data_IF_665430493369
#
_entry.id   IF_665430493369
#
_cell.length_a   1.000
_cell.length_b   1.000
_cell.length_c   1.000
_cell.angle_alpha   90.00
_cell.angle_beta   90.00
_cell.angle_gamma   90.00
#
_symmetry.space_group_name_H-M   'P 1'
#
loop_
_entity.id
_entity.type
_entity.pdbx_description
1 polymer ?
#
# COMPACT_ATOMS: atom_id res chain seq x y z
N UNK A 1 -8.35 -25.02 -1.20
CA UNK A 1 -8.09 -26.68 -1.29
C UNK A 1 -7.02 -27.32 0.03
N UNK A 2 -6.19 -26.31 0.13
CA UNK A 2 -5.23 -26.86 0.95
C UNK A 2 -5.53 -26.32 2.91
N UNK A 3 -6.45 -26.39 2.89
CA UNK A 3 -6.91 -25.90 4.50
C UNK A 3 -5.85 -23.93 5.14
N UNK A 4 -4.77 -23.28 4.19
CA UNK A 4 -3.80 -22.49 4.59
C UNK A 4 -4.18 -21.20 4.57
N UNK A 5 -4.10 -19.97 5.24
CA UNK A 5 -4.21 -18.86 5.36
C UNK A 5 -3.44 -18.35 4.25
N UNK A 6 -3.83 -17.21 3.88
CA UNK A 6 -2.80 -16.72 2.54
C UNK A 6 -3.03 -15.04 2.92
N UNK A 7 -2.44 -14.09 2.87
CA UNK A 7 -1.98 -13.19 2.88
C UNK A 7 -1.34 -12.16 1.79
N UNK A 8 -1.94 -11.31 1.21
CA UNK A 8 -1.32 -10.50 -0.07
C UNK A 8 -2.71 -9.47 -0.58
N UNK A 9 -1.99 -9.01 -1.75
CA UNK A 9 -0.71 -9.20 -2.87
C UNK A 9 0.27 -8.05 -2.53
N UNK A 10 1.55 -8.01 -2.77
CA UNK A 10 2.26 -6.71 -2.88
C UNK A 10 2.53 -5.63 -1.60
N UNK A 11 3.89 -5.44 -0.79
CA UNK A 11 3.60 -5.48 0.65
C UNK A 11 3.88 -3.61 0.41
N UNK A 12 2.86 -2.95 1.31
CA UNK A 12 3.00 -1.73 1.77
C UNK A 12 4.56 -1.44 2.65
N UNK A 13 5.40 -0.86 2.54
CA UNK A 13 6.32 -0.39 2.97
C UNK A 13 5.89 0.40 4.05
N UNK A 14 6.89 0.40 5.59
CA UNK A 14 6.13 0.62 6.91
C UNK A 14 5.87 2.38 6.07
N UNK A 15 7.11 3.11 6.00
CA UNK A 15 6.33 4.70 5.29
C UNK A 15 6.77 4.63 3.96
N UNK A 16 6.25 4.29 2.62
CA UNK A 16 6.42 4.14 1.43
C UNK A 16 5.54 5.18 0.71
N UNK A 17 6.23 5.35 -0.94
CA UNK A 17 5.28 6.21 -1.57
C UNK A 17 3.59 6.09 -1.63
N UNK A 18 3.23 4.63 -1.58
CA UNK A 18 1.78 4.52 -2.05
C UNK A 18 1.19 4.75 -0.20
N UNK A 19 1.53 4.60 0.81
CA UNK A 19 1.20 4.81 1.70
C UNK A 19 0.94 6.79 2.25
N UNK A 20 2.30 7.42 1.88
CA UNK A 20 2.30 8.56 1.66
C UNK A 20 1.07 9.16 1.08
N UNK A 21 1.02 9.23 -0.25
CA UNK A 21 -0.09 9.46 -1.73
C UNK A 21 -1.43 8.89 -0.42
N UNK A 22 -1.59 7.83 -0.10
CA UNK A 22 -2.71 7.29 0.32
C UNK A 22 -3.37 8.36 1.20
N UNK A 23 -2.82 8.50 2.31
CA UNK A 23 -2.62 9.75 3.22
C UNK A 23 -3.00 11.22 2.81
N UNK A 24 -1.84 11.48 1.99
CA UNK A 24 -2.23 12.77 1.15
C UNK A 24 -3.53 13.10 0.43
N UNK A 25 -4.01 12.13 -0.79
CA UNK A 25 -5.45 11.57 -0.82
C UNK A 25 -6.54 11.54 -0.14
N UNK A 26 -6.22 11.31 0.95
CA UNK A 26 -7.12 10.84 2.33
C UNK A 26 -7.62 12.10 2.40
N UNK A 27 -6.70 13.33 3.12
CA UNK A 27 -6.49 14.33 3.56
C UNK A 27 -7.77 15.05 2.49
N UNK A 28 -7.34 15.17 1.19
CA UNK A 28 -7.93 16.18 0.05
C UNK A 28 -9.68 15.96 0.62
N UNK A 29 -9.76 14.20 0.37
CA UNK A 29 -11.13 13.44 0.54
C UNK A 29 -11.74 14.23 1.76
N UNK A 30 -11.24 14.16 3.24
CA UNK A 30 -11.84 14.66 4.46
C UNK A 30 -11.93 15.91 4.39
N UNK A 31 -11.16 16.75 3.39
CA UNK A 31 -11.32 18.21 3.77
C UNK A 31 -11.86 19.13 2.77
N UNK A 32 -13.02 17.62 2.20
CA UNK A 32 -13.82 18.65 0.67
C UNK A 32 -12.83 19.10 -0.41
N UNK A 33 -11.52 18.87 -0.64
CA UNK A 33 -10.65 19.39 -1.39
C UNK A 33 -10.83 17.77 -2.82
N UNK A 34 -11.40 18.21 -3.78
CA UNK A 34 -11.44 17.41 -5.03
C UNK A 34 -10.36 17.75 -5.07
N UNK A 35 -9.58 16.12 -5.41
CA UNK A 35 -8.52 15.95 -6.60
C UNK A 35 -8.62 15.79 -7.84
N UNK A 36 -7.72 16.39 -8.45
CA UNK A 36 -8.04 16.34 -10.39
C UNK A 36 -6.98 15.42 -10.76
N UNK A 37 -6.03 15.79 -10.50
CA UNK A 37 -4.48 14.95 -11.30
C UNK A 37 -3.54 14.60 -10.15
N UNK A 38 -2.98 13.71 -10.37
CA UNK A 38 -1.97 12.93 -9.50
C UNK A 38 -1.01 12.00 -10.02
N UNK A 39 0.65 12.02 -9.65
CA UNK A 39 1.54 11.71 -10.27
C UNK A 39 1.92 11.12 -9.01
N UNK A 40 3.03 9.91 -9.33
CA UNK A 40 4.05 9.19 -8.19
C UNK A 40 4.97 8.49 -9.13
N UNK A 41 6.10 9.28 -9.48
CA UNK A 41 7.27 9.12 -9.55
C UNK A 41 8.51 8.57 -9.06
N UNK A 42 8.64 6.90 -8.77
CA UNK A 42 9.55 6.01 -8.11
C UNK A 42 10.90 6.16 -9.14
N UNK A 43 11.94 5.99 -8.46
CA UNK A 43 13.48 6.00 -8.83
C UNK A 43 14.09 5.20 -7.99
N UNK A 44 14.75 4.35 -8.49
CA UNK A 44 16.24 3.60 -7.09
C UNK A 44 16.91 2.67 -7.84
N UNK A 45 18.00 2.21 -7.70
CA UNK A 45 18.98 1.70 -7.93
C UNK A 45 18.85 0.06 -6.98
N UNK A 46 18.11 -0.66 -7.09
CA UNK A 46 18.29 -1.95 -6.86
C UNK A 46 17.92 -2.73 -7.69
N UNK A 47 17.95 -3.61 -7.95
CA UNK A 47 17.52 -4.76 -8.46
C UNK A 47 16.13 -5.36 -8.88
N UNK A 48 15.60 -4.63 -7.81
CA UNK A 48 13.83 -4.25 -8.25
C UNK A 48 13.56 -3.23 -9.01
N UNK A 49 14.24 -2.39 -8.87
CA UNK A 49 13.83 -1.08 -9.79
C UNK A 49 14.36 -1.86 -11.20
N UNK A 50 15.85 -2.13 -11.55
CA UNK A 50 16.33 -2.43 -12.69
C UNK A 50 15.15 -3.44 -13.76
N UNK A 51 14.76 -4.23 -12.69
CA UNK A 51 13.86 -5.62 -13.65
C UNK A 51 12.42 -5.00 -14.04
N UNK A 52 12.03 -3.30 -12.94
CA UNK A 52 11.16 -2.60 -13.30
C UNK A 52 10.93 -1.65 -15.08
N UNK A 53 12.58 -2.03 -15.71
CA UNK A 53 12.75 -1.16 -16.72
C UNK A 53 12.36 -2.38 -18.04
N UNK A 54 11.48 -3.33 -17.70
CA UNK A 54 11.21 -4.38 -18.67
C UNK A 54 9.78 -4.00 -18.73
N UNK A 55 9.23 -3.10 -19.81
CA UNK A 55 7.98 -3.01 -19.96
C UNK A 55 7.29 -3.24 -19.59
N UNK A 56 7.21 -5.16 -20.43
CA UNK A 56 6.04 -6.18 -20.00
C UNK A 56 5.89 -6.28 -18.67
N UNK A 57 6.78 -6.27 -17.87
CA UNK A 57 6.36 -6.13 -16.13
C UNK A 57 6.02 -4.97 -15.80
N UNK A 58 5.62 -3.67 -16.17
CA UNK A 58 5.13 -2.65 -15.82
C UNK A 58 3.49 -2.88 -15.75
N UNK A 59 3.13 -3.60 -16.52
CA UNK A 59 1.27 -3.77 -16.44
C UNK A 59 0.89 -3.68 -14.62
N UNK A 60 1.66 -5.00 -14.44
CA UNK A 60 0.32 -5.61 -13.31
C UNK A 60 1.03 -4.61 -11.90
N UNK A 61 2.03 -4.14 -11.79
CA UNK A 61 2.60 -3.26 -10.78
C UNK A 61 1.79 -1.52 -11.39
N UNK A 62 1.56 -1.21 -12.12
CA UNK A 62 0.66 -0.09 -12.71
C UNK A 62 -0.30 -0.05 -12.23
N UNK A 63 -1.12 -1.51 -12.29
CA UNK A 63 -2.69 -1.76 -11.76
C UNK A 63 -2.20 -1.66 -10.28
N UNK A 64 -1.99 -2.35 -9.99
CA UNK A 64 -1.62 -2.70 -8.30
C UNK A 64 -1.37 -1.16 -7.47
N UNK A 65 -0.22 -0.22 -7.97
CA UNK A 65 -0.31 0.61 -7.40
C UNK A 65 -1.69 2.51 -7.63
N UNK A 66 -1.70 1.87 -9.18
CA UNK A 66 -3.25 2.97 -9.32
C UNK A 66 -4.09 2.68 -8.39
N UNK A 67 -4.59 1.05 -8.77
CA UNK A 67 -5.45 1.13 -7.74
C UNK A 67 -6.00 1.20 -6.41
N UNK A 68 -4.74 1.26 -5.83
CA UNK A 68 -4.19 1.58 -4.38
C UNK A 68 -4.90 3.19 -3.72
N UNK A 69 -4.31 4.29 -4.97
CA UNK A 69 -4.48 5.31 -4.47
C UNK A 69 -6.09 5.95 -4.65
N UNK A 70 -6.65 5.27 -5.99
CA UNK A 70 -7.73 5.49 -6.81
C UNK A 70 -8.99 5.07 -6.36
N UNK A 71 -8.46 3.97 -5.05
CA UNK A 71 -9.74 3.12 -4.48
C UNK A 71 -10.28 4.16 -3.31
N UNK A 72 -9.38 4.90 -3.28
CA UNK A 72 -9.77 6.07 -1.50
C UNK A 72 -11.01 6.91 -2.65
N UNK A 73 -10.50 7.07 -3.57
CA UNK A 73 -11.71 8.42 -4.19
C UNK A 73 -12.94 7.89 -4.50
N UNK A 74 -14.05 8.72 -4.03
CA UNK A 74 -15.20 8.16 -4.18
C UNK A 74 -15.87 8.60 -5.03
N UNK A 75 -15.48 8.95 -6.53
CA UNK A 75 -15.66 9.75 -7.76
C UNK A 75 -14.21 8.98 -8.83
N UNK A 76 -14.71 9.29 -10.13
CA UNK A 76 -13.32 8.93 -11.23
C UNK A 76 -12.84 10.05 -12.05
N UNK A 77 -11.56 10.05 -11.65
CA UNK A 77 -11.35 11.05 -12.44
C UNK A 77 -10.11 11.19 -13.56
N UNK A 78 -10.47 10.56 -14.13
CA UNK A 78 -9.90 9.78 -15.36
C UNK A 78 -8.66 8.97 -15.41
N UNK A 79 -8.53 8.02 -16.45
CA UNK A 79 -6.90 7.20 -16.61
C UNK A 79 -5.87 8.47 -17.01
N UNK A 80 -6.17 9.37 -17.32
CA UNK A 80 -5.25 10.22 -17.91
C UNK A 80 -4.61 11.42 -16.96
N UNK A 81 -5.67 11.34 -15.81
CA UNK A 81 -5.13 12.26 -14.90
C UNK A 81 -4.17 11.80 -13.77
N UNK A 82 -4.00 10.31 -13.90
CA UNK A 82 -3.47 9.42 -13.08
C UNK A 82 -2.19 8.89 -13.40
N UNK A 83 -1.19 9.20 -12.75
CA UNK A 83 0.17 8.72 -13.50
C UNK A 83 1.49 7.87 -12.48
N UNK A 84 0.73 6.55 -11.77
CA UNK A 84 1.65 6.24 -10.91
C UNK A 84 2.48 5.07 -11.13
N UNK A 85 4.20 4.66 -11.71
CA UNK A 85 5.26 3.46 -11.84
C UNK A 85 6.00 3.92 -11.34
N UNK A 86 6.80 2.69 -11.15
CA UNK A 86 8.74 3.84 -11.60
C UNK A 86 8.63 4.31 -12.70
N UNK A 87 9.79 4.71 -12.57
CA UNK A 87 10.19 5.76 -13.62
C UNK A 87 11.45 5.71 -14.07
N UNK A 88 12.37 5.29 -13.19
CA UNK A 88 13.99 5.22 -13.50
C UNK A 88 14.97 4.51 -12.88
N UNK A 89 16.20 4.02 -12.81
CA UNK A 89 17.04 3.04 -12.45
C UNK A 89 18.33 3.57 -12.31
N UNK A 90 18.67 4.25 -11.50
CA UNK A 90 19.52 5.12 -10.95
C UNK A 90 21.14 4.41 -10.46
N UNK A 91 22.37 4.18 -10.64
CA UNK A 91 22.44 2.77 -9.93
C UNK A 91 23.21 3.10 -9.01
N UNK A 92 23.30 4.52 -8.71
CA UNK A 92 24.51 4.73 -7.18
C UNK A 92 23.41 5.11 -6.08
N UNK A 93 22.36 5.38 -6.16
CA UNK A 93 21.13 4.80 -5.67
C UNK A 93 20.99 3.69 -4.57
N UNK A 94 22.04 2.78 -5.31
CA UNK A 94 21.23 1.56 -4.30
C UNK A 94 19.95 1.24 -4.31
N UNK A 95 20.17 0.64 -2.65
CA UNK A 95 18.79 0.15 -2.21
C UNK A 95 17.73 1.37 -1.29
N UNK A 96 18.48 2.68 -2.04
CA UNK A 96 17.73 3.96 -1.36
C UNK A 96 16.76 4.28 -2.76
N UNK A 97 15.38 4.38 -2.58
CA UNK A 97 13.82 5.39 -3.35
C UNK A 97 13.79 6.27 -3.00
N UNK A 98 14.04 7.00 -3.64
CA UNK A 98 13.11 8.36 -4.11
C UNK A 98 11.85 8.37 -4.99
N UNK A 99 10.71 8.78 -4.04
CA UNK A 99 9.84 9.23 -4.37
C UNK A 99 9.52 10.89 -5.01
N UNK A 100 8.61 10.87 -6.33
CA UNK A 100 8.54 12.33 -6.70
C UNK A 100 6.60 12.20 -6.57
N UNK A 101 5.98 12.81 -5.24
CA UNK A 101 4.51 12.60 -5.79
C UNK A 101 3.99 13.91 -6.10
N UNK A 102 3.02 14.04 -6.87
CA UNK A 102 2.04 15.68 -7.10
C UNK A 102 0.90 15.47 -6.79
N UNK A 103 0.15 15.99 -5.98
CA UNK A 103 -1.29 16.13 -6.14
C UNK A 103 -2.06 17.71 -6.93
N UNK A 104 -3.02 17.33 -7.48
CA UNK A 104 -3.13 18.83 -7.56
C UNK A 104 -4.98 18.45 -7.66
N UNK A 105 -5.64 19.91 -6.98
CA UNK A 105 -6.98 19.78 -6.69
C UNK A 105 -7.22 20.89 -6.90
N UNK A 106 -8.94 21.39 -6.79
CA UNK A 106 -9.52 22.43 -6.01
C UNK A 106 -10.23 22.55 -4.88
N UNK A 107 -9.90 23.66 -4.38
CA UNK A 107 -10.98 24.07 -2.85
C UNK A 107 -12.05 24.95 -2.84
N UNK A 108 -12.53 25.57 -2.19
CA UNK A 108 -13.63 26.80 -1.71
C UNK A 108 -13.59 27.40 -3.20
N UNK A 109 -14.53 27.92 -3.70
CA UNK A 109 -14.77 28.88 -4.64
C UNK A 109 -13.64 28.29 -5.79
N UNK A 110 -13.63 27.25 -6.48
CA UNK A 110 -12.95 26.86 -7.36
C UNK A 110 -11.21 27.13 -7.81
N UNK A 111 -10.99 27.46 -6.32
CA UNK A 111 -9.36 27.90 -5.94
C UNK A 111 -8.22 27.02 -6.21
N UNK A 112 -7.81 26.72 -7.14
CA UNK A 112 -6.31 25.70 -7.66
C UNK A 112 -5.75 25.24 -6.49
N UNK A 113 -5.31 24.39 -5.60
CA UNK A 113 -4.77 23.63 -4.83
C UNK A 113 -3.45 22.49 -5.31
N UNK A 114 -1.70 22.74 -4.93
CA UNK A 114 -1.00 21.92 -5.57
C UNK A 114 -0.19 21.43 -4.86
N UNK A 115 -0.29 20.02 -4.43
CA UNK A 115 1.28 19.52 -3.24
C UNK A 115 2.11 18.41 -4.10
N UNK A 116 3.12 19.41 -4.23
CA UNK A 116 4.79 18.40 -4.36
C UNK A 116 5.40 18.20 -2.91
N UNK A 117 5.89 16.94 -2.95
CA UNK A 117 6.62 16.00 -2.16
C UNK A 117 7.49 15.32 -2.48
N UNK A 118 8.70 15.19 -2.07
CA UNK A 118 9.73 14.04 -2.62
C UNK A 118 9.97 13.16 -1.30
N UNK A 119 9.89 12.40 -1.35
CA UNK A 119 10.35 10.84 -0.25
C UNK A 119 11.42 10.29 -0.60
N UNK A 120 12.39 9.93 0.52
CA UNK A 120 13.29 9.40 0.19
C UNK A 120 13.41 8.31 1.36
N UNK A 121 13.48 6.71 0.63
CA UNK A 121 13.84 6.02 1.75
C UNK A 121 14.56 5.04 1.31
N UNK A 122 15.14 3.82 2.63
CA UNK A 122 15.78 2.77 2.08
C UNK A 122 14.86 1.52 1.57
N UNK A 123 14.60 1.24 0.69
CA UNK A 123 13.19 0.17 0.33
C UNK A 123 13.33 -1.15 0.74
N UNK A 124 14.34 -1.71 1.26
CA UNK A 124 14.80 -3.09 1.45
C UNK A 124 13.98 -2.97 3.31
N UNK A 125 14.35 -2.47 4.02
CA UNK A 125 14.13 -2.14 5.78
C UNK A 125 13.45 -1.74 5.59
N UNK A 126 12.66 -0.92 5.18
CA UNK A 126 11.51 -0.58 4.75
C UNK A 126 9.95 -1.54 4.65
N UNK A 127 10.49 -2.53 4.38
CA UNK A 127 9.49 -3.82 3.95
C UNK A 127 9.46 -4.89 4.51
N UNK A 128 11.03 -4.79 5.02
CA UNK A 128 11.11 -5.90 5.89
C UNK A 128 10.56 -5.95 7.20
N UNK A 129 10.21 -5.19 8.29
CA UNK A 129 9.64 -4.64 9.08
C UNK A 129 8.29 -5.41 9.03
N UNK A 130 7.82 -5.00 8.17
CA UNK A 130 6.44 -4.90 8.02
C UNK A 130 6.31 -6.52 7.42
N UNK A 131 6.83 -7.27 6.72
CA UNK A 131 6.84 -8.63 6.18
C UNK A 131 6.74 -9.39 7.57
N UNK A 132 7.79 -8.99 8.77
CA UNK A 132 7.75 -9.98 10.14
C UNK A 132 6.83 -9.45 10.80
N UNK A 133 5.50 -8.80 10.28
CA UNK A 133 4.75 -8.47 11.06
C UNK A 133 3.44 -9.39 10.68
N UNK A 134 3.46 -9.21 9.02
CA UNK A 134 2.05 -10.32 8.28
C UNK A 134 2.64 -11.43 8.58
N UNK A 135 4.20 -12.08 8.91
CA UNK A 135 4.68 -13.63 8.75
C UNK A 135 3.78 -14.21 10.49
N UNK A 136 3.85 -13.16 11.19
CA UNK A 136 3.09 -13.17 12.58
C UNK A 136 1.54 -13.23 12.51
N UNK A 137 1.03 -12.67 11.90
CA UNK A 137 -0.22 -12.66 11.92
C UNK A 137 -0.69 -14.06 10.68
N UNK A 138 0.28 -14.82 9.94
CA UNK A 138 -0.03 -15.79 9.16
C UNK A 138 -0.11 -17.02 10.15
N UNK A 139 1.26 -16.78 11.20
CA UNK A 139 1.13 -17.82 12.30
C UNK A 139 -0.11 -17.62 13.34
N UNK A 140 -0.31 -16.58 13.53
CA UNK A 140 -2.31 -16.45 14.07
C UNK A 140 -3.08 -16.93 13.79
N UNK A 141 -2.97 -16.46 11.87
CA UNK A 141 -4.17 -17.03 11.45
C UNK A 141 -3.94 -18.99 11.66
N UNK A 142 -2.76 -19.28 10.81
CA UNK A 142 -2.72 -21.00 11.23
C UNK A 142 -2.99 -21.21 12.26
N UNK A 143 -2.33 -20.81 13.90
CA UNK A 143 -3.04 -21.20 15.28
C UNK A 143 -4.33 -21.47 15.50
N UNK A 144 -5.30 -20.40 14.79
CA UNK A 144 -6.50 -19.91 15.08
C UNK A 144 -7.51 -21.20 13.75
N UNK A 145 -6.63 -22.32 12.92
CA UNK A 145 -7.33 -22.74 12.63
C UNK A 145 -7.99 -21.89 10.95
N UNK A 146 -7.37 -20.92 11.02
CA UNK A 146 -8.21 -19.96 9.86
C UNK A 146 -7.69 -20.36 8.42
N UNK A 147 -8.79 -20.45 7.28
CA UNK A 147 -7.68 -20.52 5.54
C UNK A 147 -8.47 -19.76 4.86
N UNK A 148 -7.80 -19.65 3.83
CA UNK A 148 -8.19 -18.36 2.36
C UNK A 148 -7.74 -16.93 2.92
N UNK A 149 -8.41 -16.37 2.51
CA UNK A 149 -7.51 -14.98 2.40
C UNK A 149 -8.07 -14.58 3.55
N UNK A 150 -6.80 -13.63 4.64
CA UNK A 150 -7.13 -12.79 5.99
C UNK A 150 -7.02 -11.88 5.37
N UNK A 151 -8.68 -11.25 5.53
CA UNK A 151 -8.84 -9.62 4.90
C UNK A 151 -8.13 -8.68 5.53
N UNK A 152 -8.41 -8.87 6.93
CA UNK A 152 -7.89 -7.75 8.04
C UNK A 152 -5.79 -7.21 7.59
N UNK A 153 -5.34 -8.69 8.10
CA UNK A 153 -4.07 -8.30 7.76
C UNK A 153 -3.74 -8.02 6.91
N UNK A 154 -4.35 -8.50 5.39
CA UNK A 154 -4.14 -8.60 3.86
C UNK A 154 -4.11 -6.79 3.72
N UNK A 155 -5.57 -6.32 4.30
CA UNK A 155 -5.72 -5.23 4.09
C UNK A 155 -4.52 -3.93 4.43
N UNK A 156 -4.34 -4.11 5.85
CA UNK A 156 -3.11 -3.26 6.55
C UNK A 156 -1.87 -3.29 5.54
N UNK A 157 -1.14 -4.37 5.20
CA UNK A 157 0.42 -5.03 4.77
C UNK A 157 0.51 -4.99 3.33
N UNK A 158 -0.48 -4.89 2.71
CA UNK A 158 0.06 -5.50 1.34
C UNK A 158 -1.72 -4.23 0.36
N UNK A 159 -0.69 -3.23 -0.88
CA UNK A 159 -1.31 -2.75 -1.64
C UNK A 159 -2.43 -3.61 -2.10
N UNK A 160 -2.41 -4.64 -3.01
CA UNK A 160 -3.56 -5.51 -2.95
C UNK A 160 -4.14 -6.58 -2.78
N UNK A 161 -4.87 -5.96 -1.70
CA UNK A 161 -5.90 -7.16 -0.62
C UNK A 161 -7.30 -7.22 -1.21
N UNK A 162 -7.76 -8.24 -0.98
CA UNK A 162 -9.12 -8.64 -1.26
C UNK A 162 -10.20 -7.93 -1.26
N UNK A 163 -10.14 -6.95 -0.21
CA UNK A 163 -10.59 -6.16 -0.06
C UNK A 163 -10.24 -4.52 0.63
N UNK A 164 -9.78 -3.53 0.30
CA UNK A 164 -9.48 -2.03 -0.42
C UNK A 164 -10.21 -1.89 1.32
N UNK A 165 -9.51 -1.03 2.34
CA UNK A 165 -10.25 0.22 3.24
C UNK A 165 -9.13 1.16 3.27
N UNK A 166 -10.13 2.08 3.96
CA UNK A 166 -8.66 3.56 4.37
C UNK A 166 -8.06 2.93 5.31
N UNK A 167 -5.98 3.20 5.23
CA UNK A 167 -5.51 2.89 5.95
C UNK A 167 -5.60 3.18 7.59
N UNK A 168 -6.24 3.87 8.42
CA UNK A 168 -6.41 3.94 9.96
C UNK A 168 -7.29 3.14 9.96
N UNK A 169 -8.87 2.79 9.03
CA UNK A 169 -9.34 1.43 9.04
C UNK A 169 -9.15 0.21 9.37
N UNK A 170 -8.21 0.38 8.24
CA UNK A 170 -7.31 -1.19 8.08
C UNK A 170 -6.37 -1.37 9.26
N UNK A 171 -5.87 -0.45 9.88
CA UNK A 171 -5.26 -0.84 11.05
C UNK A 171 -6.00 -1.24 12.04
N UNK A 172 -7.22 -0.45 12.38
CA UNK A 172 -8.37 -0.36 13.61
C UNK A 172 -8.80 -2.16 13.08
N UNK A 173 -8.94 -2.22 12.06
CA UNK A 173 -9.66 -3.89 11.63
C UNK A 173 -8.53 -5.14 12.38
N UNK A 174 -7.13 -4.78 11.62
CA UNK A 174 -6.06 -5.28 12.15
C UNK A 174 -5.88 -5.59 13.89
N UNK A 175 -6.21 -4.62 14.95
CA UNK A 175 -5.70 -4.30 15.82
C UNK A 175 -6.77 -5.46 16.23
N UNK A 176 -8.54 -5.38 16.14
CA UNK A 176 -9.47 -5.85 16.62
C UNK A 176 -9.20 -7.47 16.13
N UNK A 177 -8.86 -7.92 15.07
CA UNK A 177 -8.83 -9.07 14.76
C UNK A 177 -7.19 -9.60 15.26
N UNK A 178 -6.39 -9.00 15.83
CA UNK A 178 -5.19 -9.65 16.77
C UNK A 178 -5.40 -9.83 18.20
N UNK A 179 -6.71 -8.95 18.25
CA UNK A 179 -7.26 -8.92 19.74
C UNK A 179 -8.01 -10.68 20.20
N UNK A 180 -8.89 -10.38 19.04
CA UNK A 180 -9.59 -11.75 19.21
C UNK A 180 -8.88 -13.25 18.79
N UNK A 181 -8.04 -13.22 17.97
CA UNK A 181 -7.22 -14.49 17.56
C UNK A 181 -6.10 -14.68 18.19
N UNK A 182 -5.55 -14.01 18.88
CA UNK A 182 -3.97 -14.13 19.52
C UNK A 182 -4.46 -14.64 20.93
N UNK A 183 -5.48 -14.18 21.51
CA UNK A 183 -6.17 -15.46 22.79
C UNK A 183 -6.15 -16.61 22.69
N UNK A 184 -6.66 -16.83 21.43
CA UNK A 184 -7.18 -18.28 21.26
C UNK A 184 -6.18 -19.32 20.54
N UNK A 185 -4.96 -18.58 19.88
CA UNK A 185 -3.78 -19.31 19.37
C UNK A 185 -2.86 -19.96 20.98
N UNK A 186 -2.98 -19.31 22.65
CA UNK A 186 -2.65 -19.77 23.79
C UNK A 186 -3.36 -20.48 24.36
N UNK A 187 -4.90 -20.87 23.81
CA UNK A 187 -5.38 -21.76 24.16
C UNK A 187 -5.67 -23.01 23.35
N UNK A 188 -4.82 -23.23 22.34
CA UNK A 188 -4.72 -24.71 21.85
C UNK A 188 -3.95 -25.37 22.49
N UNK A 189 -3.69 -26.15 23.93
CA UNK A 189 -3.28 -27.56 23.78
C UNK A 189 -4.37 -27.68 25.40
N UNK A 190 -5.75 -27.93 25.59
CA UNK A 190 -6.67 -29.22 25.96
C UNK A 190 -7.48 -30.17 24.60
N UNK A 191 -6.88 -31.41 24.88
CA UNK A 191 -7.36 -32.47 24.47
C UNK A 191 -6.58 -32.83 22.66
#
# INVERSE_FOLDING_TARGET
DAGLPVLGDDIKSQVGATIVHRILTQLFIDRGVKLERTSQLNVGGNTDFLNMLERERLHSKKISKTGAVTSLLPYDIGEENVYIGPSDWVPWLKDRKWAYMRLEGRTFGDVPLNIELKLEVWDSPNSAGVMIDAIRCAKIAKDAGLSGAIVEPSSYFFKTPPKQFPDWKAKEKLEKWIEKYAKQAKGGKKK
#
